data_IF_918874343322
#
_entry.id   IF_918874343322
#
_cell.length_a   1.000
_cell.length_b   1.000
_cell.length_c   1.000
_cell.angle_alpha   90.00
_cell.angle_beta   90.00
_cell.angle_gamma   90.00
#
_symmetry.space_group_name_H-M   'P 1'
#
loop_
_entity.id
_entity.type
_entity.pdbx_description
1 polymer ?
#
# COMPACT_ATOMS: atom_id res chain seq x y z
N UNK A 1 8.03 31.82 5.24
CA UNK A 1 6.38 30.88 5.53
C UNK A 1 7.71 29.32 5.88
N UNK A 2 7.01 29.06 6.94
CA UNK A 2 7.59 28.21 7.55
C UNK A 2 6.47 26.65 7.34
N UNK A 3 7.17 25.59 6.17
CA UNK A 3 6.62 24.85 5.93
C UNK A 3 6.69 23.65 6.94
N UNK A 4 5.37 23.25 7.29
CA UNK A 4 4.95 22.37 8.56
C UNK A 4 4.70 21.03 7.87
N UNK A 5 5.46 20.00 7.61
CA UNK A 5 4.89 18.37 7.24
C UNK A 5 3.86 18.37 8.55
N UNK A 6 2.80 17.86 8.07
CA UNK A 6 1.53 16.74 8.99
C UNK A 6 2.43 16.23 10.29
N UNK A 7 1.92 16.58 11.41
CA UNK A 7 2.78 15.37 12.55
C UNK A 7 2.17 14.07 12.11
N UNK A 8 3.02 13.39 12.61
CA UNK A 8 2.93 11.79 12.56
C UNK A 8 1.44 11.06 13.18
N UNK A 9 0.78 10.62 12.45
CA UNK A 9 0.01 10.15 13.05
C UNK A 9 -0.18 9.48 13.97
N UNK A 10 -0.93 9.72 15.37
CA UNK A 10 -1.54 8.85 16.40
C UNK A 10 -1.77 7.54 15.94
N UNK A 11 -1.62 6.19 16.45
CA UNK A 11 -1.40 5.30 16.27
C UNK A 11 -3.37 5.14 16.44
N UNK A 12 -3.65 4.17 15.26
CA UNK A 12 -5.38 4.14 14.88
C UNK A 12 -5.67 2.89 15.33
N UNK A 13 -5.32 2.01 15.57
CA UNK A 13 -5.60 0.54 16.44
C UNK A 13 -4.64 0.52 17.40
N UNK A 14 -4.84 -0.75 17.95
CA UNK A 14 -4.35 -0.75 18.98
C UNK A 14 -3.43 -2.03 18.59
N UNK A 15 -2.53 -2.26 19.34
CA UNK A 15 -1.33 -3.60 19.38
C UNK A 15 -2.01 -4.61 19.20
N UNK A 16 -1.58 -5.68 18.36
CA UNK A 16 -2.15 -7.01 17.75
C UNK A 16 -3.44 -6.67 17.23
N UNK A 17 -4.33 -5.29 17.33
CA UNK A 17 -5.42 -5.33 16.93
C UNK A 17 -5.60 -5.24 15.03
N UNK A 18 -4.49 -5.22 14.35
CA UNK A 18 -4.50 -5.16 13.18
C UNK A 18 -3.15 -5.57 12.62
N UNK A 19 -2.93 -7.02 11.54
CA UNK A 19 -2.01 -7.39 11.72
C UNK A 19 -1.83 -7.47 10.02
N UNK A 20 -0.75 -7.56 9.72
CA UNK A 20 -0.54 -7.16 8.18
C UNK A 20 1.10 -7.98 7.79
N UNK A 21 0.97 -8.23 6.44
CA UNK A 21 2.53 -9.09 6.06
C UNK A 21 2.33 -8.66 4.40
N UNK A 22 3.98 -8.23 4.41
CA UNK A 22 4.34 -8.45 2.62
C UNK A 22 4.67 -9.37 1.97
N UNK A 23 4.16 -8.71 0.31
CA UNK A 23 4.30 -10.10 -0.38
C UNK A 23 4.87 -8.90 -1.77
N UNK A 24 5.99 -9.46 -2.15
CA UNK A 24 6.14 -8.91 -3.67
C UNK A 24 7.23 -7.75 -3.42
N UNK A 25 8.11 -7.41 -3.52
CA UNK A 25 9.53 -6.95 -2.41
C UNK A 25 10.25 -6.13 -3.91
N UNK A 26 9.58 -6.28 -5.01
CA UNK A 26 10.39 -5.71 -5.80
C UNK A 26 10.91 -4.42 -5.97
N UNK A 27 9.85 -3.32 -5.35
CA UNK A 27 10.05 -1.82 -5.64
C UNK A 27 9.93 -1.27 -3.67
N UNK A 28 11.13 -0.47 -4.10
CA UNK A 28 11.81 0.13 -2.39
C UNK A 28 10.42 0.92 -1.70
N UNK A 29 9.17 1.20 -2.41
CA UNK A 29 8.00 1.73 -1.63
C UNK A 29 7.66 0.97 -0.88
N UNK A 30 7.94 -0.44 -0.50
CA UNK A 30 7.55 -1.16 0.24
C UNK A 30 8.51 -0.87 1.68
N UNK A 31 9.12 -0.12 2.10
CA UNK A 31 9.55 0.04 3.43
C UNK A 31 8.84 1.41 4.08
N UNK A 32 8.45 2.14 2.64
CA UNK A 32 7.52 3.50 3.33
C UNK A 32 6.06 2.91 3.24
N UNK A 33 5.66 2.02 2.93
CA UNK A 33 4.38 1.15 3.24
C UNK A 33 4.48 0.58 4.24
N UNK A 34 5.27 -0.08 4.47
CA UNK A 34 5.21 -0.75 5.93
C UNK A 34 5.29 -0.21 7.19
N UNK A 35 6.47 0.89 6.98
CA UNK A 35 6.44 2.26 8.17
C UNK A 35 5.17 2.83 8.32
N UNK A 36 4.90 3.30 7.27
CA UNK A 36 3.49 3.83 7.44
C UNK A 36 2.56 2.96 8.20
N UNK A 37 2.23 2.14 7.80
CA UNK A 37 1.40 1.28 8.66
C UNK A 37 1.66 0.78 9.75
N UNK A 38 2.98 0.87 10.25
CA UNK A 38 3.16 0.86 11.90
C UNK A 38 3.42 1.42 12.52
N UNK A 39 3.64 3.06 11.86
CA UNK A 39 3.09 4.20 12.68
C UNK A 39 2.02 4.40 13.08
N UNK A 40 0.99 4.15 12.07
CA UNK A 40 -1.31 3.76 12.20
C UNK A 40 -1.17 2.74 13.48
N UNK A 41 0.11 2.22 14.03
CA UNK A 41 -0.18 1.12 15.05
C UNK A 41 -0.80 -0.38 14.63
N UNK A 42 -0.63 -0.63 13.27
CA UNK A 42 -0.51 -2.10 13.24
C UNK A 42 0.90 -2.66 13.01
N UNK A 43 0.64 -4.32 13.16
CA UNK A 43 1.33 -5.34 13.14
C UNK A 43 2.34 -5.88 12.03
N UNK A 44 3.22 -5.72 11.79
CA UNK A 44 3.87 -6.40 10.81
C UNK A 44 4.53 -8.08 11.30
N UNK A 45 3.73 -8.99 10.42
CA UNK A 45 4.11 -10.14 11.25
C UNK A 45 4.31 -11.31 10.08
N UNK A 46 4.81 -10.69 8.67
CA UNK A 46 5.26 -11.97 7.83
C UNK A 46 5.44 -11.76 6.91
N UNK A 47 6.49 -11.96 5.59
CA UNK A 47 7.22 -11.59 4.27
C UNK A 47 7.41 -12.60 3.84
N UNK A 48 7.24 -12.40 1.89
CA UNK A 48 7.47 -13.27 1.25
C UNK A 48 7.53 -12.58 0.12
N UNK A 49 8.62 -13.38 -0.89
CA UNK A 49 9.04 -12.67 -2.42
C UNK A 49 9.48 -14.08 -2.67
N UNK A 50 9.45 -14.29 -4.30
CA UNK A 50 9.86 -15.36 -4.99
C UNK A 50 11.93 -15.44 -4.67
N UNK A 51 12.42 -14.32 -4.32
CA UNK A 51 14.10 -13.93 -4.40
C UNK A 51 14.52 -13.99 -2.97
N UNK A 52 14.58 -14.63 -2.44
CA UNK A 52 15.03 -14.74 -0.81
C UNK A 52 16.03 -13.89 -0.45
N UNK A 53 16.76 -13.20 -1.65
CA UNK A 53 17.76 -11.64 -1.03
C UNK A 53 16.89 -11.34 -0.67
N UNK A 54 15.61 -10.69 -1.38
CA UNK A 54 14.92 -9.24 -1.28
C UNK A 54 14.20 -9.58 0.45
N UNK A 55 13.39 -10.94 0.73
CA UNK A 55 13.47 -11.32 1.85
C UNK A 55 14.27 -10.92 3.41
N UNK A 56 15.63 -11.80 2.94
CA UNK A 56 16.81 -11.31 3.89
C UNK A 56 16.89 -10.13 4.18
N UNK A 57 16.82 -8.86 2.91
CA UNK A 57 17.34 -7.68 2.99
C UNK A 57 15.90 -6.96 3.35
N UNK A 58 14.53 -7.45 3.53
CA UNK A 58 13.28 -6.61 4.00
C UNK A 58 13.87 -7.10 5.82
N UNK A 59 14.11 -8.48 5.68
CA UNK A 59 14.34 -9.00 7.13
C UNK A 59 15.00 -8.07 8.13
N UNK A 60 16.39 -7.40 7.49
CA UNK A 60 17.31 -6.69 8.29
C UNK A 60 17.07 -5.17 8.30
N UNK A 61 15.69 -4.91 7.32
CA UNK A 61 14.58 -3.86 8.15
C UNK A 61 13.76 -4.10 9.23
N UNK A 62 12.99 -5.24 8.83
CA UNK A 62 12.05 -5.77 9.89
C UNK A 62 12.36 -7.00 10.26
N UNK A 63 13.05 -7.12 11.68
CA UNK A 63 13.50 -8.56 11.89
C UNK A 63 12.25 -8.77 12.61
N UNK A 64 11.39 -8.63 12.73
CA UNK A 64 10.33 -9.31 13.25
C UNK A 64 9.33 -10.13 12.50
N UNK A 65 10.00 -9.71 11.00
CA UNK A 65 8.59 -10.24 10.35
C UNK A 65 8.86 -11.68 9.99
N UNK A 66 8.26 -12.64 9.90
CA UNK A 66 8.34 -14.16 9.64
C UNK A 66 8.66 -13.78 8.18
N UNK A 67 9.80 -15.32 7.81
CA UNK A 67 9.38 -15.37 6.59
C UNK A 67 8.72 -16.06 5.83
N UNK A 68 7.59 -16.43 5.57
CA UNK A 68 7.10 -17.36 4.95
C UNK A 68 7.54 -18.06 3.71
N UNK A 69 7.11 -19.61 3.39
CA UNK A 69 7.62 -20.71 2.61
C UNK A 69 7.08 -20.17 1.61
N UNK A 70 5.74 -20.00 1.21
CA UNK A 70 5.10 -19.76 0.52
C UNK A 70 4.51 -18.51 0.35
N UNK A 71 3.64 -18.07 -0.76
CA UNK A 71 2.47 -16.68 -0.84
C UNK A 71 1.68 -17.48 0.06
N UNK A 72 1.30 -18.59 -0.16
CA UNK A 72 0.11 -19.16 0.50
C UNK A 72 -0.11 -19.66 2.16
N UNK A 73 0.78 -19.32 2.54
CA UNK A 73 1.11 -19.50 4.37
C UNK A 73 0.65 -18.37 4.47
N UNK A 74 1.10 -17.01 4.15
CA UNK A 74 0.40 -15.79 4.49
C UNK A 74 -1.37 -15.52 4.11
N UNK A 75 -1.49 -16.05 3.23
CA UNK A 75 -2.78 -15.85 2.33
C UNK A 75 -3.90 -16.97 3.05
N UNK A 76 -3.18 -17.92 4.10
CA UNK A 76 -4.04 -19.17 4.43
C UNK A 76 -4.22 -18.42 5.96
N UNK A 77 -2.89 -17.82 6.45
CA UNK A 77 -3.02 -17.37 8.42
C UNK A 77 -4.67 -16.34 8.31
N UNK A 78 -5.30 -16.97 8.96
CA UNK A 78 -6.47 -16.34 9.55
C UNK A 78 -6.19 -14.78 9.98
N UNK A 79 -5.61 -14.38 10.70
CA UNK A 79 -4.91 -13.48 11.66
C UNK A 79 -4.35 -12.41 10.95
N UNK A 80 -4.35 -13.05 9.82
CA UNK A 80 -3.46 -11.61 8.52
C UNK A 80 -4.59 -10.57 7.74
N UNK A 81 -5.21 -9.73 8.48
CA UNK A 81 -6.35 -8.97 7.70
C UNK A 81 -5.78 -8.27 6.32
N UNK A 82 -4.32 -7.77 6.09
CA UNK A 82 -4.10 -7.11 4.60
C UNK A 82 -2.51 -7.54 4.32
N UNK A 83 -2.39 -7.91 2.85
CA UNK A 83 -1.27 -7.86 2.33
C UNK A 83 -0.68 -6.18 1.52
N UNK A 84 0.07 -6.00 1.93
CA UNK A 84 1.21 -4.85 0.77
C UNK A 84 1.94 -5.55 0.29
N UNK A 85 2.62 -4.30 -0.60
CA UNK A 85 2.62 -4.86 -2.16
C UNK A 85 3.59 -3.89 -2.80
N UNK A 86 4.69 -3.78 -3.08
CA UNK A 86 5.61 -3.36 -4.58
C UNK A 86 6.12 -4.54 -5.43
N UNK A 87 5.36 -5.79 -5.54
CA UNK A 87 5.72 -6.30 -6.86
C UNK A 87 5.95 -5.45 -8.16
N UNK A 88 6.60 -5.82 -8.95
CA UNK A 88 6.34 -5.45 -10.00
C UNK A 88 4.93 -5.13 -10.84
N UNK A 89 5.16 -3.94 -11.76
CA UNK A 89 3.41 -3.48 -12.11
C UNK A 89 2.64 -4.13 -12.78
N UNK A 90 3.35 -5.70 -13.46
CA UNK A 90 2.82 -6.66 -13.95
C UNK A 90 1.51 -7.36 -13.27
N UNK A 91 2.45 -7.47 -11.72
CA UNK A 91 1.91 -8.50 -11.45
C UNK A 91 1.10 -8.39 -10.35
N UNK A 92 0.97 -6.82 -9.72
CA UNK A 92 0.59 -6.33 -8.58
C UNK A 92 -0.72 -6.66 -8.61
N UNK A 93 -1.66 -6.36 -9.94
CA UNK A 93 -3.08 -6.59 -10.02
C UNK A 93 -2.95 -8.29 -9.87
N UNK A 94 -2.72 -9.28 -10.26
CA UNK A 94 -2.60 -10.77 -10.34
C UNK A 94 -2.89 -10.96 -9.01
N UNK A 95 -1.51 -10.64 -8.24
CA UNK A 95 -1.38 -10.78 -6.77
C UNK A 95 -2.55 -9.88 -5.80
N UNK A 96 -2.99 -9.25 -6.49
CA UNK A 96 -3.96 -8.39 -5.15
C UNK A 96 -5.35 -9.35 -5.50
N UNK A 97 -5.74 -9.61 -6.50
CA UNK A 97 -7.14 -10.91 -7.09
C UNK A 97 -6.91 -11.63 -6.49
N UNK A 98 -5.72 -12.83 -6.14
CA UNK A 98 -5.24 -13.82 -5.11
C UNK A 98 -5.57 -13.16 -3.80
N UNK A 99 -5.20 -12.17 -3.34
CA UNK A 99 -5.59 -11.93 -1.96
C UNK A 99 -6.78 -11.11 -1.56
N UNK A 100 -7.46 -10.84 -2.43
CA UNK A 100 -8.81 -10.21 -1.70
C UNK A 100 -9.82 -12.05 -2.04
N UNK A 101 -9.26 -12.25 -3.20
CA UNK A 101 -10.11 -14.07 -3.10
C UNK A 101 -9.83 -14.86 -1.68
N UNK A 102 -8.41 -14.85 -1.17
CA UNK A 102 -8.23 -15.53 0.27
C UNK A 102 -8.91 -14.50 1.41
N UNK A 103 -9.72 -13.80 1.15
CA UNK A 103 -10.62 -12.81 2.21
C UNK A 103 -9.68 -11.63 2.77
N UNK A 104 -8.70 -11.51 1.93
CA UNK A 104 -7.89 -10.38 2.63
C UNK A 104 -7.84 -8.90 1.84
N UNK A 105 -7.95 -8.07 2.81
CA UNK A 105 -7.86 -6.49 1.65
C UNK A 105 -6.25 -6.50 1.30
N UNK A 106 -6.30 -5.79 0.44
CA UNK A 106 -4.64 -5.03 -0.38
C UNK A 106 -4.75 -3.75 -0.49
N UNK A 107 -3.19 -3.65 -0.33
CA UNK A 107 -2.39 -1.99 -0.52
C UNK A 107 -1.35 -2.35 -0.99
N UNK A 108 -1.51 -2.06 -2.34
CA UNK A 108 -0.38 -1.90 -3.30
C UNK A 108 0.29 -0.15 -3.72
N UNK A 109 1.47 -0.95 -4.57
CA UNK A 109 1.97 0.74 -4.63
C UNK A 109 1.65 1.04 -6.18
N UNK A 110 1.83 2.24 -6.29
CA UNK A 110 1.58 2.58 -7.87
C UNK A 110 2.34 1.85 -9.37
N UNK A 111 2.14 1.62 -10.16
CA UNK A 111 0.85 1.90 -10.51
C UNK A 111 0.68 0.12 -10.01
N UNK A 112 -0.85 0.70 -9.90
CA UNK A 112 -1.41 -1.09 -9.42
C UNK A 112 -1.77 -1.99 -10.50
N UNK A 113 -2.25 -1.44 -11.62
CA UNK A 113 -2.47 -2.12 -12.72
C UNK A 113 -2.06 -1.85 -14.02
N UNK A 114 -1.81 -2.49 -15.15
CA UNK A 114 -1.37 -2.31 -16.48
C UNK A 114 -1.95 -2.52 -17.85
N UNK A 115 -3.12 -3.16 -17.32
CA UNK A 115 -4.19 -3.34 -18.35
C UNK A 115 -5.16 -2.59 -18.24
N UNK A 116 -6.51 -2.60 -18.78
CA UNK A 116 -8.03 -2.37 -18.76
C UNK A 116 -8.52 -3.42 -18.48
N UNK A 117 -8.44 -4.65 -18.46
CA UNK A 117 -8.76 -6.40 -18.38
C UNK A 117 -8.81 -6.23 -16.91
N UNK A 118 -7.08 -5.71 -16.04
CA UNK A 118 -7.00 -6.05 -15.06
C UNK A 118 -7.80 -4.28 -14.03
N UNK A 119 -7.98 -3.35 -14.61
CA UNK A 119 -8.98 -2.76 -13.96
C UNK A 119 -10.38 -3.35 -13.74
N UNK A 120 -10.51 -3.87 -14.88
CA UNK A 120 -12.19 -4.50 -14.56
C UNK A 120 -11.99 -5.55 -13.70
N UNK A 121 -10.88 -6.63 -14.12
CA UNK A 121 -10.93 -7.86 -12.64
C UNK A 121 -11.08 -7.52 -11.64
N UNK A 122 -9.73 -6.40 -11.03
CA UNK A 122 -9.84 -5.71 -9.51
C UNK A 122 -11.14 -5.23 -9.06
N UNK A 123 -11.80 -4.04 -10.29
CA UNK A 123 -13.28 -3.46 -9.56
C UNK A 123 -14.65 -4.82 -9.81
N UNK A 124 -14.59 -5.56 -10.21
CA UNK A 124 -15.00 -6.89 -9.95
C UNK A 124 -14.76 -7.75 -8.23
N UNK A 125 -13.82 -8.06 -8.58
CA UNK A 125 -13.29 -8.77 -6.90
C UNK A 125 -13.49 -7.81 -6.27
N UNK A 126 -13.37 -6.64 -6.12
CA UNK A 126 -13.58 -5.53 -4.98
C UNK A 126 -15.47 -5.61 -4.51
N UNK A 127 -16.28 -6.01 -5.55
CA UNK A 127 -17.33 -5.91 -5.46
C UNK A 127 -17.48 -8.07 -4.90
N UNK A 128 -17.18 -8.47 -5.30
CA UNK A 128 -17.48 -9.93 -5.19
C UNK A 128 -17.11 -10.10 -3.75
N UNK A 129 -15.79 -9.67 -3.35
CA UNK A 129 -15.21 -10.47 -1.95
C UNK A 129 -16.08 -9.04 -1.14
N UNK A 130 -15.84 -8.03 -1.36
CA UNK A 130 -16.03 -7.11 -0.15
C UNK A 130 -14.51 -6.36 0.32
N UNK A 131 -13.72 -7.08 -0.17
CA UNK A 131 -12.30 -6.89 0.12
C UNK A 131 -11.76 -5.52 -0.42
N UNK A 132 -10.70 -4.61 0.08
CA UNK A 132 -10.20 -3.16 -0.38
C UNK A 132 -8.97 -3.63 -1.28
N UNK A 133 -8.96 -2.42 -2.16
CA UNK A 133 -7.95 -2.70 -3.18
C UNK A 133 -7.32 -1.29 -2.68
N UNK A 134 -6.79 -0.83 -2.19
CA UNK A 134 -5.97 0.53 -2.08
C UNK A 134 -4.44 0.63 -2.41
N UNK A 135 -4.32 1.85 -3.24
CA UNK A 135 -2.90 1.91 -3.61
C UNK A 135 -2.25 3.09 -3.11
N UNK A 136 -0.90 2.84 -3.07
CA UNK A 136 -0.06 3.95 -2.73
C UNK A 136 -0.02 5.04 -3.52
N UNK A 137 -0.66 6.02 -2.74
CA UNK A 137 0.12 7.46 -3.42
C UNK A 137 1.06 8.20 -2.68
N UNK A 138 1.89 8.13 -2.53
CA UNK A 138 3.50 8.92 -1.53
C UNK A 138 3.25 9.94 -1.57
N UNK A 139 3.74 10.22 -2.87
CA UNK A 139 3.65 11.72 -3.45
C UNK A 139 2.73 12.64 -3.24
N UNK A 140 1.73 12.25 -3.11
CA UNK A 140 0.62 12.90 -2.59
C UNK A 140 0.48 13.58 -1.09
N UNK A 141 0.95 12.95 -0.46
CA UNK A 141 0.82 12.77 1.18
C UNK A 141 2.20 13.25 1.85
N UNK A 142 3.52 12.64 1.03
CA UNK A 142 4.71 13.18 1.87
C UNK A 142 4.96 13.91 1.01
N UNK A 143 4.96 14.27 0.38
CA UNK A 143 5.55 15.49 -0.40
C UNK A 143 5.42 17.04 0.40
N UNK A 144 5.61 18.01 0.77
CA UNK A 144 5.70 19.26 1.43
C UNK A 144 5.15 19.55 -0.32
N UNK A 145 6.17 20.28 -1.03
CA UNK A 145 4.87 20.87 -1.78
C UNK A 145 3.79 20.75 -2.66
N UNK A 146 3.39 19.49 -2.02
CA UNK A 146 2.03 18.78 -2.61
C UNK A 146 1.04 19.11 -1.45
N UNK A 147 1.16 18.92 -0.35
CA UNK A 147 0.61 19.47 0.65
C UNK A 147 0.61 20.55 0.54
N UNK A 148 1.46 21.61 0.57
CA UNK A 148 0.87 23.46 0.32
C UNK A 148 0.45 23.36 -0.78
N UNK A 149 0.54 22.67 -1.73
CA UNK A 149 -0.17 22.83 -2.98
C UNK A 149 -2.10 22.70 -2.56
N UNK A 150 -2.28 21.84 -2.56
CA UNK A 150 -3.53 21.32 -1.84
C UNK A 150 -4.42 22.59 -0.55
N UNK A 151 -3.13 22.60 -0.09
CA UNK A 151 -3.34 23.90 1.04
C UNK A 151 -4.21 24.91 0.40
N UNK A 152 -3.04 25.30 -0.85
CA UNK A 152 -3.65 26.94 -1.44
C UNK A 152 -4.46 26.60 -2.09
N UNK A 153 -4.97 25.62 -2.92
CA UNK A 153 -6.49 25.26 -3.39
C UNK A 153 -7.28 25.22 -2.61
N UNK A 154 -7.26 24.60 -1.43
CA UNK A 154 -8.78 25.13 -0.79
C UNK A 154 -8.72 26.40 0.38
N UNK A 155 -7.89 27.49 0.22
CA UNK A 155 -8.12 28.56 0.28
C UNK A 155 -8.49 28.75 -0.76
N UNK A 156 -8.80 28.48 -2.20
CA UNK A 156 -9.03 29.10 -3.34
C UNK A 156 -7.93 30.19 -4.18
N UNK A 157 -6.68 30.17 -3.79
CA UNK A 157 -5.50 31.00 -4.15
C UNK A 157 -5.23 30.01 -5.40
N UNK A 158 -5.32 29.01 -5.76
CA UNK A 158 -5.42 28.45 -7.30
C UNK A 158 -6.47 28.21 -7.73
N UNK A 159 -7.21 28.95 -8.84
CA UNK A 159 -8.50 29.82 -9.19
C UNK A 159 -8.79 28.18 -10.25
N UNK A 160 -8.28 28.01 -11.47
CA UNK A 160 -8.14 27.57 -12.02
C UNK A 160 -7.76 26.21 -12.96
N UNK A 161 -7.52 24.99 -11.85
CA UNK A 161 -7.28 23.78 -12.15
C UNK A 161 -8.08 23.40 -13.59
N UNK A 162 -9.17 23.67 -13.14
CA UNK A 162 -10.40 22.97 -14.44
C UNK A 162 -10.57 23.77 -15.95
N UNK A 163 -9.91 24.71 -15.79
CA UNK A 163 -10.23 25.95 -16.98
C UNK A 163 -9.33 25.75 -17.53
N UNK A 164 -7.86 25.89 -17.47
CA UNK A 164 -7.25 25.34 -18.65
C UNK A 164 -7.17 23.99 -19.79
N UNK A 165 -7.86 24.69 -20.40
CA UNK A 165 -8.30 24.21 -21.81
C UNK A 165 -7.95 25.06 -22.31
N UNK A 166 -6.60 25.02 -23.01
CA UNK A 166 -6.25 25.81 -24.12
C UNK A 166 -7.26 25.38 -25.29
N UNK A 167 -7.51 26.79 -25.88
CA UNK A 167 -8.35 26.39 -26.50
C UNK A 167 -7.55 27.05 -28.21
#
# INVERSE_FOLDING_TARGET
MELHLPPKPTPTVLPGEFRFAAAGLAHGHIYGMVNGLLDAGAELVGVWDEDLKKVSAFQSAFPQAHAASCLDELLDAHDISLIVSAAVPSERCPLGLRVMAAGKDYFVDKAPMTTPDQLAAARRAVVETGRKYMVYYSERLHNEAATLADELIRRGEICLLYTSRCV
#
